data_IF_393424753020
#
_entry.id   IF_393424753020
#
_cell.length_a   1.000
_cell.length_b   1.000
_cell.length_c   1.000
_cell.angle_alpha   90.00
_cell.angle_beta   90.00
_cell.angle_gamma   90.00
#
_symmetry.space_group_name_H-M   'P 1'
#
loop_
_entity.id
_entity.type
_entity.pdbx_description
1 polymer ?
#
# COMPACT_ATOMS: atom_id res chain seq x y z
N UNK A 1 -80.06 29.64 -18.85
CA UNK A 1 -79.30 30.00 -20.14
C UNK A 1 -78.00 29.22 -20.21
N UNK A 2 -77.57 27.92 -19.61
CA UNK A 2 -78.41 27.02 -20.42
C UNK A 2 -76.82 26.25 -21.48
N UNK A 3 -76.70 25.26 -21.51
CA UNK A 3 -77.20 23.96 -21.39
C UNK A 3 -75.95 22.68 -21.22
N UNK A 4 -76.62 21.60 -20.83
CA UNK A 4 -75.47 20.40 -20.43
C UNK A 4 -75.22 19.56 -21.37
N UNK A 5 -74.97 17.94 -21.39
CA UNK A 5 -74.66 17.01 -22.19
C UNK A 5 -73.65 16.45 -22.58
N UNK A 6 -72.84 15.66 -22.83
CA UNK A 6 -73.00 14.33 -21.79
C UNK A 6 -72.14 12.93 -22.43
N UNK A 7 -71.28 12.45 -21.68
CA UNK A 7 -71.19 10.12 -22.02
C UNK A 7 -70.86 10.21 -23.29
N UNK A 8 -69.83 9.21 -23.88
CA UNK A 8 -69.44 7.97 -23.40
C UNK A 8 -69.87 6.98 -24.53
N UNK A 9 -68.55 5.72 -25.05
CA UNK A 9 -67.79 5.32 -23.86
C UNK A 9 -67.23 4.14 -24.90
N UNK A 10 -66.64 3.46 -24.38
CA UNK A 10 -66.06 2.03 -24.76
C UNK A 10 -64.94 1.24 -25.42
N UNK A 11 -64.06 0.62 -24.76
CA UNK A 11 -64.04 -0.84 -25.89
C UNK A 11 -62.96 -1.29 -27.17
N UNK A 12 -61.97 -2.19 -27.43
CA UNK A 12 -61.61 -2.76 -28.68
C UNK A 12 -59.92 -2.76 -28.97
N UNK A 13 -59.70 -4.55 -28.35
CA UNK A 13 -58.57 -5.32 -29.24
C UNK A 13 -58.87 -5.55 -30.86
N UNK A 14 -58.12 -6.19 -31.52
CA UNK A 14 -56.85 -7.21 -30.99
C UNK A 14 -56.01 -7.44 -32.31
N UNK A 15 -54.64 -7.91 -32.76
CA UNK A 15 -54.59 -8.85 -33.51
C UNK A 15 -53.39 -8.74 -34.38
N UNK A 16 -52.39 -9.58 -34.11
CA UNK A 16 -51.15 -9.42 -35.11
C UNK A 16 -49.72 -10.42 -34.70
N UNK A 17 -50.21 -11.64 -34.48
CA UNK A 17 -48.83 -12.32 -34.10
C UNK A 17 -48.08 -13.27 -35.33
N UNK A 18 -47.05 -13.39 -35.25
CA UNK A 18 -46.56 -14.80 -36.18
C UNK A 18 -45.69 -14.49 -36.89
N UNK A 19 -44.30 -15.12 -36.81
CA UNK A 19 -42.92 -16.01 -37.65
C UNK A 19 -41.68 -15.72 -37.72
N UNK A 20 -40.81 -16.78 -37.21
CA UNK A 20 -39.28 -17.04 -37.50
C UNK A 20 -39.34 -17.88 -38.83
N UNK A 21 -38.21 -18.41 -38.77
CA UNK A 21 -36.95 -18.44 -37.96
C UNK A 21 -35.52 -18.23 -39.00
N UNK A 22 -34.85 -19.13 -38.27
CA UNK A 22 -33.39 -19.69 -38.80
C UNK A 22 -32.34 -19.32 -39.36
N UNK A 23 -31.33 -19.19 -38.74
CA UNK A 23 -29.63 -20.07 -39.64
C UNK A 23 -28.44 -19.11 -40.20
N UNK A 24 -27.54 -19.84 -40.02
CA UNK A 24 -25.72 -19.88 -40.54
C UNK A 24 -25.21 -18.01 -40.89
N UNK A 25 -24.26 -17.81 -40.21
CA UNK A 25 -22.91 -18.44 -40.24
C UNK A 25 -21.59 -17.48 -41.00
N UNK A 26 -20.25 -17.09 -40.37
CA UNK A 26 -19.28 -16.89 -41.14
C UNK A 26 -18.72 -15.80 -41.60
N UNK A 27 -17.18 -15.13 -40.97
CA UNK A 27 -16.00 -14.42 -41.16
C UNK A 27 -16.49 -12.91 -41.49
N UNK A 28 -15.94 -12.12 -41.27
CA UNK A 28 -15.24 -11.03 -41.65
C UNK A 28 -14.25 -10.66 -40.20
N UNK A 29 -12.89 -9.99 -40.35
CA UNK A 29 -11.82 -9.83 -39.71
C UNK A 29 -11.97 -8.17 -39.00
N UNK A 30 -11.74 -7.18 -38.72
CA UNK A 30 -10.59 -6.68 -38.51
C UNK A 30 -9.97 -5.80 -37.19
N UNK A 31 -8.88 -5.32 -36.86
CA UNK A 31 -8.35 -4.87 -35.94
C UNK A 31 -9.15 -3.77 -35.22
N UNK A 32 -8.60 -3.25 -33.66
CA UNK A 32 -8.97 -2.31 -33.01
C UNK A 32 -8.37 -2.87 -31.56
N UNK A 33 -7.31 -2.04 -31.46
CA UNK A 33 -6.61 -2.17 -29.89
C UNK A 33 -7.18 -1.11 -29.07
N UNK A 34 -7.41 -1.49 -27.70
CA UNK A 34 -7.26 -0.34 -26.35
C UNK A 34 -7.49 -1.49 -25.54
N UNK A 35 -6.65 -1.80 -24.65
CA UNK A 35 -6.78 -2.75 -23.36
C UNK A 35 -6.52 -1.41 -22.87
N UNK A 36 -7.50 -0.95 -21.76
CA UNK A 36 -7.47 -0.07 -20.66
C UNK A 36 -7.79 -0.58 -19.56
N UNK A 37 -7.50 -1.94 -18.93
CA UNK A 37 -7.79 -2.76 -17.96
C UNK A 37 -7.89 -1.76 -16.52
N UNK A 38 -8.34 -1.32 -16.19
CA UNK A 38 -8.14 -0.90 -14.64
C UNK A 38 -8.49 -1.86 -13.71
N UNK A 39 -7.62 -2.96 -13.03
CA UNK A 39 -7.87 -3.75 -12.34
C UNK A 39 -8.10 -3.56 -10.91
N UNK A 40 -9.55 -3.57 -10.43
CA UNK A 40 -9.58 -3.32 -9.26
C UNK A 40 -9.45 -4.75 -8.27
N UNK A 41 -8.37 -3.53 -7.47
CA UNK A 41 -7.82 -4.85 -6.55
C UNK A 41 -8.96 -4.39 -4.91
N UNK A 42 -9.48 -5.60 -4.66
CA UNK A 42 -10.07 -5.37 -3.26
C UNK A 42 -9.24 -5.01 -2.18
N UNK A 43 -9.81 -3.88 -1.66
CA UNK A 43 -9.21 -3.45 0.02
C UNK A 43 -9.31 -4.12 0.49
N UNK A 44 -8.93 -4.93 1.27
CA UNK A 44 -9.13 -5.47 3.00
C UNK A 44 -9.81 -4.78 3.97
N UNK A 45 -11.14 -4.95 3.81
CA UNK A 45 -11.59 -4.76 5.31
C UNK A 45 -10.87 -4.67 6.55
N UNK A 46 -10.68 -3.48 7.09
CA UNK A 46 -10.30 -3.95 8.53
C UNK A 46 -11.23 -3.39 9.40
N UNK A 47 -12.17 -3.60 10.13
CA UNK A 47 -13.23 -3.61 10.49
C UNK A 47 -12.68 -4.45 12.43
N UNK A 48 -12.64 -4.05 13.43
CA UNK A 48 -12.68 -4.77 14.54
C UNK A 48 -13.30 -5.73 15.22
N UNK A 49 -13.36 -6.69 15.47
CA UNK A 49 -13.94 -7.61 16.62
C UNK A 49 -13.21 -8.62 17.09
N UNK A 50 -13.52 -8.34 18.35
CA UNK A 50 -12.96 -9.41 19.71
C UNK A 50 -13.22 -10.59 20.08
N UNK A 51 -12.79 -11.48 20.50
CA UNK A 51 -13.04 -13.00 20.92
C UNK A 51 -12.73 -14.37 20.16
N UNK A 52 -11.87 -15.27 20.70
CA UNK A 52 -12.67 -16.41 20.98
C UNK A 52 -11.89 -17.85 20.42
N UNK A 53 -11.17 -18.36 21.47
CA UNK A 53 -10.67 -20.10 21.47
C UNK A 53 -9.94 -20.15 19.86
N UNK A 54 -9.02 -21.69 21.08
CA UNK A 54 -7.81 -21.81 19.95
C UNK A 54 -7.99 -23.33 19.47
N UNK A 55 -7.05 -23.76 18.59
CA UNK A 55 -6.62 -25.29 18.57
C UNK A 55 -5.34 -24.96 17.86
N UNK A 56 -4.53 -26.12 18.40
CA UNK A 56 -3.19 -26.09 18.17
C UNK A 56 -2.69 -27.21 17.32
N UNK A 57 -1.43 -27.12 16.33
CA UNK A 57 -0.59 -27.71 15.60
C UNK A 57 0.83 -26.94 15.81
N UNK A 58 1.79 -28.00 15.66
CA UNK A 58 3.12 -27.45 15.95
C UNK A 58 4.01 -27.79 14.93
N UNK A 59 4.84 -26.69 14.61
CA UNK A 59 6.25 -27.05 14.06
C UNK A 59 6.98 -25.93 14.68
N UNK A 60 8.51 -26.51 14.44
CA UNK A 60 9.53 -26.01 15.27
C UNK A 60 10.12 -25.39 14.38
N UNK A 61 10.66 -23.76 15.15
CA UNK A 61 11.22 -22.50 14.05
C UNK A 61 11.93 -22.18 15.74
N UNK A 62 13.38 -22.32 14.47
CA UNK A 62 14.66 -22.17 15.43
C UNK A 62 14.59 -20.93 16.19
N UNK A 63 14.82 -20.92 17.65
CA UNK A 63 14.73 -19.39 18.10
C UNK A 63 16.23 -18.75 17.77
N UNK A 64 16.81 -18.24 16.92
CA UNK A 64 17.96 -17.49 17.37
C UNK A 64 18.31 -16.04 18.11
N UNK A 65 18.22 -16.37 19.84
CA UNK A 65 18.76 -15.73 20.55
C UNK A 65 20.10 -15.12 19.89
N UNK A 66 20.69 -13.56 19.85
CA UNK A 66 21.64 -13.03 20.11
C UNK A 66 21.99 -13.24 21.40
N UNK A 67 23.47 -13.65 21.29
CA UNK A 67 24.37 -14.10 22.81
C UNK A 67 24.97 -12.56 22.69
N UNK A 68 24.55 -11.85 24.32
CA UNK A 68 24.83 -10.32 24.54
C UNK A 68 26.18 -10.05 24.31
N UNK A 69 26.89 -9.07 24.03
CA UNK A 69 28.17 -8.54 23.77
C UNK A 69 28.68 -6.97 23.15
N UNK A 70 28.02 -5.88 24.15
CA UNK A 70 28.55 -4.63 23.70
C UNK A 70 27.89 -3.32 23.13
N UNK A 71 27.53 -2.42 23.46
CA UNK A 71 27.29 -1.21 22.92
C UNK A 71 25.52 -0.87 22.83
N UNK A 72 24.90 -0.94 23.38
CA UNK A 72 23.80 -0.98 23.63
C UNK A 72 23.07 0.27 23.32
N UNK A 73 22.34 0.68 22.10
CA UNK A 73 21.45 1.23 21.80
C UNK A 73 19.83 -0.09 22.32
N UNK A 74 19.12 0.54 22.80
CA UNK A 74 18.16 -0.30 22.89
C UNK A 74 17.44 -0.71 21.40
N UNK A 75 17.24 -1.57 21.25
CA UNK A 75 15.95 -2.00 20.08
C UNK A 75 14.75 -1.84 20.38
N UNK A 76 14.51 -0.69 19.99
CA UNK A 76 13.23 0.11 20.33
C UNK A 76 12.03 -0.96 19.17
N UNK A 77 11.40 -1.53 20.28
CA UNK A 77 10.50 -2.64 19.51
C UNK A 77 8.82 -2.17 20.27
N UNK A 78 8.18 -1.78 18.39
CA UNK A 78 7.04 -1.75 18.59
C UNK A 78 5.60 -2.33 18.51
N UNK A 79 4.57 -2.82 19.39
CA UNK A 79 3.62 -3.32 18.78
C UNK A 79 2.71 -2.90 17.69
N UNK A 80 2.40 -2.90 16.46
CA UNK A 80 2.17 -2.30 15.10
C UNK A 80 1.11 -3.07 14.83
N UNK A 81 -0.11 -2.10 13.94
CA UNK A 81 -0.97 -2.82 12.82
C UNK A 81 -0.63 -2.82 11.37
N UNK A 82 -0.57 -3.08 10.82
CA UNK A 82 -0.36 -3.23 9.22
C UNK A 82 -1.57 -2.28 8.67
N UNK A 83 -1.87 -1.11 8.28
CA UNK A 83 -3.23 -0.43 7.83
C UNK A 83 -3.05 -0.02 6.04
N UNK A 84 -2.13 -0.23 5.50
CA UNK A 84 -1.72 -0.51 4.06
C UNK A 84 -0.63 -0.98 3.48
N UNK A 85 -0.19 -1.53 2.32
CA UNK A 85 0.63 -2.56 1.89
C UNK A 85 0.36 -1.67 0.27
N UNK A 86 1.42 -0.63 0.44
CA UNK A 86 1.43 0.01 -1.46
C UNK A 86 2.35 -0.57 -2.13
N UNK A 87 3.46 -1.25 -1.76
CA UNK A 87 4.55 -2.21 -2.56
C UNK A 87 4.92 -2.93 -1.31
N UNK A 88 6.32 -3.95 -2.33
CA UNK A 88 6.64 -4.94 -1.23
C UNK A 88 8.09 -3.92 -0.47
N UNK A 89 8.05 -2.77 -0.59
CA UNK A 89 9.13 -1.67 -0.22
C UNK A 89 8.06 -1.16 0.42
N UNK A 90 7.12 -0.86 0.50
CA UNK A 90 6.53 0.33 1.49
C UNK A 90 5.49 -0.14 2.24
N UNK A 91 4.79 -0.06 2.98
CA UNK A 91 4.12 0.02 4.06
C UNK A 91 3.44 0.65 4.71
N UNK A 92 2.32 1.01 5.52
CA UNK A 92 1.92 1.93 6.75
C UNK A 92 1.35 0.75 8.06
N UNK A 93 1.99 1.51 8.94
CA UNK A 93 1.79 0.94 10.22
C UNK A 93 0.90 2.04 11.30
N UNK A 94 0.19 1.33 12.45
CA UNK A 94 -0.19 2.27 13.14
C UNK A 94 0.15 1.27 14.35
N UNK A 95 0.33 2.18 15.78
CA UNK A 95 1.29 1.94 17.05
C UNK A 95 -0.02 1.48 17.60
N UNK A 96 -0.04 -0.09 18.48
CA UNK A 96 -1.18 -0.49 19.05
C UNK A 96 -1.15 0.44 20.22
N UNK A 97 -2.55 0.51 21.21
CA UNK A 97 -2.91 1.25 21.99
C UNK A 97 -2.22 2.47 21.70
N UNK A 98 -2.01 3.11 20.98
CA UNK A 98 -2.02 4.74 20.62
C UNK A 98 -3.30 5.43 20.90
N UNK A 99 -3.60 5.94 21.94
CA UNK A 99 -4.86 6.81 23.19
C UNK A 99 -5.28 7.93 21.21
N UNK A 100 -4.19 8.25 20.61
CA UNK A 100 -4.97 9.06 19.57
C UNK A 100 -5.76 8.54 18.47
N UNK A 101 -5.63 7.31 18.06
CA UNK A 101 -6.49 6.72 17.24
C UNK A 101 -7.93 6.36 17.76
N UNK A 102 -7.77 5.95 19.07
CA UNK A 102 -9.21 5.44 19.75
C UNK A 102 -10.06 6.76 20.15
N UNK A 103 -9.41 8.31 20.35
CA UNK A 103 -9.98 9.28 20.32
C UNK A 103 -10.96 10.22 18.55
N UNK A 104 -9.99 9.78 18.20
CA UNK A 104 -10.08 10.14 16.80
C UNK A 104 -11.44 9.54 16.21
N UNK A 105 -11.26 8.07 16.62
CA UNK A 105 -12.32 7.79 16.06
C UNK A 105 -14.00 7.26 16.56
N UNK A 106 -13.44 7.87 17.84
CA UNK A 106 -14.67 8.93 18.75
C UNK A 106 -14.98 9.93 18.73
N UNK A 107 -14.64 11.21 18.03
CA UNK A 107 -14.60 12.07 17.76
C UNK A 107 -15.53 12.27 16.37
N UNK A 108 -15.02 11.34 15.26
CA UNK A 108 -15.66 11.67 14.01
C UNK A 108 -16.66 10.49 13.97
N UNK A 109 -17.08 9.53 14.71
CA UNK A 109 -18.34 8.82 15.28
C UNK A 109 -19.56 9.64 15.64
N UNK A 110 -19.04 10.30 16.71
CA UNK A 110 -19.88 11.61 17.51
C UNK A 110 -20.20 12.59 16.29
N UNK A 111 -19.54 13.12 15.98
CA UNK A 111 -19.67 14.22 14.64
C UNK A 111 -20.83 13.35 13.37
N UNK A 112 -22.17 14.32 13.36
CA UNK A 112 -22.98 14.45 12.67
C UNK A 112 -23.11 14.28 11.30
N UNK A 113 -21.85 13.58 10.67
CA UNK A 113 -21.19 13.62 9.06
C UNK A 113 -22.54 12.95 8.09
N UNK A 114 -22.90 12.41 8.93
CA UNK A 114 -24.54 11.39 7.70
C UNK A 114 -24.91 11.99 7.18
N UNK A 115 -25.65 13.68 7.52
CA UNK A 115 -26.24 14.31 6.54
C UNK A 115 -25.59 14.99 5.10
N UNK A 116 -26.10 15.06 4.44
CA UNK A 116 -25.93 15.31 2.75
C UNK A 116 -25.28 16.63 2.95
N UNK A 117 -24.09 17.10 2.92
CA UNK A 117 -24.42 18.79 3.50
C UNK A 117 -24.26 19.35 1.61
N UNK A 118 -25.23 20.36 1.60
CA UNK A 118 -25.67 21.09 0.51
C UNK A 118 -25.30 22.01 -0.02
N UNK A 119 -23.85 22.51 -0.25
CA UNK A 119 -23.20 23.12 -0.37
C UNK A 119 -21.49 22.32 -0.45
N UNK A 120 -21.29 21.48 -1.39
CA UNK A 120 -20.08 21.04 -1.06
C UNK A 120 -18.54 21.90 -0.68
N UNK A 121 -17.93 21.65 0.58
CA UNK A 121 -16.72 22.72 0.55
C UNK A 121 -15.45 22.59 -0.60
N UNK A 122 -15.58 23.97 -1.43
CA UNK A 122 -14.28 23.92 -2.14
C UNK A 122 -12.60 23.95 -1.20
N UNK A 123 -12.02 22.92 -1.30
CA UNK A 123 -10.91 22.30 -1.06
C UNK A 123 -9.97 22.55 -2.20
N UNK A 124 -8.12 22.96 -1.56
CA UNK A 124 -7.48 23.15 -1.95
C UNK A 124 -6.46 22.24 -1.98
N UNK A 125 -5.43 21.73 -2.85
CA UNK A 125 -4.23 20.54 -2.45
C UNK A 125 -3.51 21.57 -1.97
N UNK A 126 -3.29 20.51 -1.04
CA UNK A 126 -2.28 21.31 0.49
C UNK A 126 -3.09 21.22 2.04
N UNK A 127 -4.73 20.91 1.68
CA UNK A 127 -5.32 21.26 2.62
C UNK A 127 -5.60 19.61 3.34
N UNK A 128 -6.01 19.77 4.63
CA UNK A 128 -6.62 18.75 5.40
C UNK A 128 -7.85 19.05 5.43
N UNK A 129 -8.39 17.76 5.65
CA UNK A 129 -10.20 17.66 5.27
C UNK A 129 -10.43 16.51 6.14
N UNK A 130 -12.09 16.21 6.03
CA UNK A 130 -12.27 14.74 6.62
C UNK A 130 -12.71 13.95 4.96
N UNK A 131 -12.75 12.86 4.59
CA UNK A 131 -12.91 12.30 3.26
C UNK A 131 -14.00 10.81 4.13
N UNK A 132 -14.81 10.77 3.13
CA UNK A 132 -15.74 9.14 3.36
C UNK A 132 -15.32 8.42 2.62
N UNK A 133 -14.30 7.54 2.85
CA UNK A 133 -14.33 5.74 2.84
C UNK A 133 -14.88 4.70 1.98
N UNK A 134 -14.93 4.75 0.30
CA UNK A 134 -15.71 4.20 -0.21
C UNK A 134 -16.06 2.57 0.21
N UNK A 135 -15.76 2.03 0.79
CA UNK A 135 -15.32 0.49 1.43
C UNK A 135 -16.69 0.60 2.75
N UNK A 136 -16.20 1.24 3.76
CA UNK A 136 -16.99 1.56 4.51
C UNK A 136 -17.56 2.14 4.96
N UNK A 137 -17.96 3.38 4.40
CA UNK A 137 -18.85 4.78 4.36
C UNK A 137 -18.26 5.40 5.61
N UNK A 138 -17.16 4.94 6.01
CA UNK A 138 -16.89 5.59 7.48
C UNK A 138 -15.72 7.19 7.16
N UNK A 139 -15.73 8.01 7.78
CA UNK A 139 -15.46 9.55 7.77
C UNK A 139 -13.93 9.34 8.52
N UNK A 140 -13.07 9.92 7.38
CA UNK A 140 -11.62 9.84 8.10
C UNK A 140 -10.86 10.47 7.65
N UNK A 141 -9.81 11.21 8.67
CA UNK A 141 -9.10 12.51 8.42
C UNK A 141 -8.20 11.99 6.93
N UNK A 142 -8.01 13.20 6.02
CA UNK A 142 -7.38 12.95 4.94
C UNK A 142 -6.86 14.53 4.38
N UNK A 143 -5.90 14.39 3.46
CA UNK A 143 -5.15 15.93 3.05
C UNK A 143 -5.50 15.38 1.47
N UNK A 144 -5.90 16.85 1.10
CA UNK A 144 -5.82 16.86 -0.49
C UNK A 144 -4.36 16.60 -1.05
N UNK A 145 -4.17 15.97 -1.88
CA UNK A 145 -3.00 15.65 -2.99
C UNK A 145 -3.37 16.35 -3.82
N UNK A 146 -4.65 16.35 -4.85
CA UNK A 146 -4.74 16.64 -6.07
C UNK A 146 -6.63 17.45 -6.10
N UNK A 147 -6.85 18.39 -6.59
CA UNK A 147 -8.13 18.70 -7.34
C UNK A 147 -8.32 18.56 -8.27
N UNK A 148 -9.32 17.39 -9.02
CA UNK A 148 -9.49 17.65 -10.33
C UNK A 148 -10.72 18.92 -10.48
N UNK A 149 -10.21 19.23 -11.57
CA UNK A 149 -10.77 20.67 -11.96
C UNK A 149 -11.95 20.62 -13.18
N UNK A 150 -11.45 19.13 -14.06
CA UNK A 150 -12.74 18.89 -15.07
C UNK A 150 -13.95 17.84 -14.24
N UNK A 151 -13.57 17.86 -13.05
CA UNK A 151 -14.72 16.62 -12.52
C UNK A 151 -14.87 17.39 -10.99
N UNK A 152 -16.07 17.28 -10.19
CA UNK A 152 -16.06 17.45 -8.75
C UNK A 152 -15.42 16.33 -8.17
N UNK A 153 -14.09 16.14 -8.43
CA UNK A 153 -13.75 15.08 -7.51
C UNK A 153 -12.11 15.68 -6.69
N UNK A 154 -11.59 15.01 -5.91
CA UNK A 154 -10.35 15.13 -5.62
C UNK A 154 -9.59 13.79 -4.87
N UNK A 155 -8.23 13.75 -5.25
CA UNK A 155 -7.44 12.52 -4.45
C UNK A 155 -6.76 12.70 -3.73
N UNK A 156 -7.27 11.97 -2.66
CA UNK A 156 -6.99 12.37 -0.78
C UNK A 156 -5.37 11.12 -0.60
N UNK A 157 -5.26 11.56 0.58
CA UNK A 157 -4.64 10.46 1.30
C UNK A 157 -4.83 10.46 2.25
N UNK A 158 -5.63 9.12 2.78
CA UNK A 158 -6.00 9.08 4.99
C UNK A 158 -4.65 9.11 5.92
N UNK A 159 -4.46 10.27 6.01
CA UNK A 159 -3.04 10.47 7.18
C UNK A 159 -2.83 9.64 8.42
N UNK A 160 -4.05 9.24 8.60
CA UNK A 160 -4.01 7.90 9.58
C UNK A 160 -3.72 6.70 9.20
N UNK A 161 -3.57 5.98 7.87
CA UNK A 161 -3.86 4.72 7.39
C UNK A 161 -3.05 4.42 6.16
N UNK A 162 -2.56 5.27 5.90
CA UNK A 162 -1.83 5.29 4.61
C UNK A 162 -2.36 5.06 2.99
N UNK A 163 -3.53 4.69 2.85
CA UNK A 163 -3.95 4.62 1.30
C UNK A 163 -4.19 5.83 0.74
N UNK A 164 -4.59 5.83 -0.25
CA UNK A 164 -5.04 6.88 -1.02
C UNK A 164 -6.32 6.24 -1.86
N UNK A 165 -7.02 7.56 -2.23
CA UNK A 165 -8.43 7.36 -3.07
C UNK A 165 -8.76 8.47 -3.58
N UNK A 166 -9.10 8.25 -4.92
CA UNK A 166 -10.20 9.07 -5.34
C UNK A 166 -12.20 9.11 -4.99
N UNK A 167 -12.16 10.96 -4.12
CA UNK A 167 -13.32 10.85 -3.49
C UNK A 167 -14.30 12.30 -3.94
N UNK A 168 -15.44 11.71 -4.31
CA UNK A 168 -16.32 12.55 -5.11
C UNK A 168 -16.76 14.29 -4.08
N UNK A 169 -16.92 15.53 -4.12
CA UNK A 169 -17.05 16.51 -3.58
C UNK A 169 -18.14 16.39 -2.60
N UNK A 170 -19.03 15.76 -2.61
CA UNK A 170 -20.21 15.32 -1.31
C UNK A 170 -19.63 14.30 -0.46
N UNK A 171 -18.88 13.87 -1.03
CA UNK A 171 -17.67 13.06 0.11
C UNK A 171 -16.76 13.44 0.82
N UNK A 172 -16.51 14.78 0.96
CA UNK A 172 -15.86 15.56 1.42
C UNK A 172 -16.24 16.57 2.69
N UNK A 173 -15.71 16.74 3.54
CA UNK A 173 -15.74 17.85 4.71
C UNK A 173 -14.37 18.57 4.76
N UNK A 174 -14.60 20.00 5.45
CA UNK A 174 -13.97 20.94 6.07
C UNK A 174 -13.49 20.13 7.57
N UNK A 175 -12.00 20.07 7.88
CA UNK A 175 -11.65 19.01 9.26
C UNK A 175 -11.57 20.67 10.51
N UNK A 176 -12.08 20.46 11.82
CA UNK A 176 -11.82 20.95 12.79
C UNK A 176 -10.69 21.07 13.07
N UNK A 177 -10.37 22.42 13.89
CA UNK A 177 -9.05 22.81 14.11
C UNK A 177 -8.59 21.44 15.44
N UNK A 178 -9.21 20.80 15.95
CA UNK A 178 -9.08 20.28 17.08
C UNK A 178 -8.59 18.62 16.71
N UNK A 179 -9.40 18.13 15.50
CA UNK A 179 -9.22 17.03 15.06
C UNK A 179 -7.54 17.29 13.42
N UNK A 180 -7.50 18.70 13.24
CA UNK A 180 -6.48 19.19 12.37
C UNK A 180 -5.16 19.23 13.09
N UNK A 181 -5.11 19.71 14.64
CA UNK A 181 -3.68 19.26 15.15
C UNK A 181 -3.25 18.14 15.77
N UNK A 182 -4.11 17.01 15.82
CA UNK A 182 -3.53 15.82 16.45
C UNK A 182 -2.24 15.35 14.98
N UNK A 183 -1.73 14.91 15.44
CA UNK A 183 -0.72 14.77 14.12
C UNK A 183 -0.90 12.93 13.12
N UNK A 184 -0.47 13.01 12.37
CA UNK A 184 -0.82 12.35 11.07
C UNK A 184 -0.41 10.58 11.76
N UNK A 185 -1.15 9.37 11.71
CA UNK A 185 -1.20 8.02 12.95
C UNK A 185 -0.41 6.99 12.09
N UNK A 186 -0.52 6.89 10.50
CA UNK A 186 0.29 6.20 9.57
C UNK A 186 1.24 6.21 9.82
N UNK A 187 2.64 5.34 10.02
CA UNK A 187 3.92 5.06 10.22
C UNK A 187 4.47 4.68 9.20
N UNK A 188 5.17 5.11 7.67
CA UNK A 188 5.53 4.54 6.89
C UNK A 188 7.10 3.85 7.53
N UNK A 189 6.49 2.37 6.50
CA UNK A 189 7.77 1.35 6.78
C UNK A 189 8.02 0.75 5.70
N UNK A 190 9.32 -0.40 6.47
CA UNK A 190 10.12 -1.41 4.85
C UNK A 190 10.48 -2.41 5.57
N UNK A 191 10.34 -3.49 5.26
CA UNK A 191 11.08 -4.87 5.94
C UNK A 191 12.68 -4.42 6.17
N UNK A 192 13.62 -4.72 6.78
CA UNK A 192 14.79 -4.49 6.70
C UNK A 192 15.17 -6.33 6.42
N UNK A 193 17.23 -5.66 6.24
CA UNK A 193 17.52 -6.76 5.54
C UNK A 193 17.44 -7.61 4.49
N UNK A 194 16.05 -7.31 3.95
CA UNK A 194 15.70 -7.49 2.56
C UNK A 194 16.01 -6.48 1.00
N UNK A 195 15.92 -7.00 0.13
CA UNK A 195 15.69 -6.09 -1.04
C UNK A 195 14.56 -6.68 -1.36
N UNK A 196 13.62 -5.88 -2.13
CA UNK A 196 12.30 -6.76 -2.89
C UNK A 196 12.55 -5.93 -4.72
N UNK A 197 11.67 -7.31 -5.41
CA UNK A 197 11.27 -6.71 -6.84
C UNK A 197 11.18 -4.74 -6.88
N UNK A 198 11.98 -4.15 -7.75
CA UNK A 198 11.51 -2.45 -7.83
C UNK A 198 10.61 -2.69 -8.39
N UNK A 199 9.37 -1.75 -8.70
CA UNK A 199 8.38 -0.76 -8.65
C UNK A 199 8.33 -0.66 -10.31
N UNK A 200 7.13 -2.00 -10.99
CA UNK A 200 7.43 -1.74 -12.28
C UNK A 200 8.30 -2.90 -13.04
N UNK A 201 8.36 -3.75 -12.00
CA UNK A 201 9.31 -5.34 -12.61
C UNK A 201 8.10 -6.29 -12.57
N UNK A 202 8.53 -7.93 -13.36
CA UNK A 202 7.20 -8.43 -13.47
C UNK A 202 7.08 -9.10 -12.43
N UNK A 203 7.89 -8.92 -11.05
CA UNK A 203 7.73 -9.39 -10.24
C UNK A 203 6.76 -8.66 -9.05
N UNK A 204 6.83 -7.54 -9.23
CA UNK A 204 6.43 -6.44 -8.76
C UNK A 204 5.07 -6.94 -7.64
N UNK A 205 4.14 -7.62 -8.78
CA UNK A 205 2.90 -7.53 -8.29
C UNK A 205 2.84 -8.37 -7.65
N UNK A 206 3.57 -9.95 -7.59
CA UNK A 206 3.70 -11.09 -6.82
C UNK A 206 3.77 -10.94 -5.32
N UNK A 207 5.04 -9.60 -5.42
CA UNK A 207 5.77 -9.70 -4.44
C UNK A 207 4.80 -8.82 -3.29
N UNK A 208 4.18 -7.73 -4.15
CA UNK A 208 3.26 -6.96 -3.13
C UNK A 208 2.52 -7.86 -2.99
N UNK A 209 1.14 -8.93 -3.35
CA UNK A 209 0.44 -9.99 -3.19
C UNK A 209 0.78 -10.72 -2.05
N UNK A 210 2.41 -11.20 -2.26
CA UNK A 210 2.80 -12.02 -1.11
C UNK A 210 2.84 -11.79 0.63
N UNK A 211 3.45 -9.97 0.25
CA UNK A 211 3.37 -9.26 1.42
C UNK A 211 2.22 -8.83 1.85
N UNK A 212 1.07 -8.33 1.26
CA UNK A 212 -0.06 -8.70 1.79
C UNK A 212 -1.14 -9.40 2.38
N UNK A 213 -0.35 -10.50 1.75
CA UNK A 213 -1.29 -11.96 2.48
C UNK A 213 -0.08 -11.95 3.81
N UNK A 214 1.12 -11.94 4.24
CA UNK A 214 1.36 -12.22 5.29
C UNK A 214 1.51 -10.69 6.24
N UNK A 215 0.84 -9.78 6.10
CA UNK A 215 0.62 -9.10 6.22
C UNK A 215 -0.27 -8.47 6.96
N UNK A 216 -1.73 -9.35 6.43
CA UNK A 216 -2.90 -9.38 6.17
C UNK A 216 -3.81 -9.21 7.57
N UNK A 217 -4.96 -8.92 7.54
CA UNK A 217 -5.82 -9.72 8.89
C UNK A 217 -6.12 -8.22 9.74
N UNK A 218 -5.51 -7.51 10.01
CA UNK A 218 -4.71 -6.55 11.04
C UNK A 218 -4.82 -6.76 12.38
N UNK A 219 -3.64 -8.23 12.04
CA UNK A 219 -2.94 -8.75 13.38
C UNK A 219 -1.96 -7.86 14.29
N UNK A 220 -1.49 -7.64 15.53
CA UNK A 220 -0.63 -7.05 15.95
C UNK A 220 0.59 -7.31 15.43
N UNK A 221 1.62 -6.85 15.23
CA UNK A 221 3.00 -7.16 15.07
C UNK A 221 3.53 -6.59 15.71
N UNK A 222 5.05 -7.43 16.01
CA UNK A 222 6.45 -6.86 16.18
C UNK A 222 7.60 -6.71 15.54
N UNK A 223 7.04 -4.87 15.65
CA UNK A 223 8.56 -4.20 14.72
C UNK A 223 9.43 -4.02 15.20
N UNK A 224 10.30 -4.86 14.59
CA UNK A 224 11.68 -4.74 15.66
C UNK A 224 12.65 -3.09 15.00
N UNK A 225 12.61 -2.02 15.55
CA UNK A 225 13.39 -0.77 14.34
C UNK A 225 14.84 -0.97 14.76
N UNK A 226 15.01 -1.31 13.22
CA UNK A 226 16.29 -1.18 13.00
C UNK A 226 17.10 0.35 12.64
N UNK A 227 16.23 1.28 11.34
CA UNK A 227 16.36 2.39 11.39
C UNK A 227 15.30 3.13 11.50
N UNK A 228 15.26 4.54 11.62
CA UNK A 228 13.98 5.59 11.68
C UNK A 228 14.93 6.78 10.79
N UNK A 229 14.03 6.74 9.74
CA UNK A 229 14.40 8.00 8.56
C UNK A 229 13.68 9.35 9.60
N UNK A 230 14.27 10.64 9.57
CA UNK A 230 13.94 11.56 10.96
C UNK A 230 12.83 11.88 9.97
N UNK A 231 11.57 12.07 10.44
CA UNK A 231 10.51 12.87 10.41
C UNK A 231 10.78 14.61 10.07
N UNK A 232 9.98 15.96 8.60
CA UNK A 232 10.46 16.92 8.94
C UNK A 232 9.02 17.21 9.35
N UNK A 233 8.77 17.98 10.21
CA UNK A 233 7.98 18.49 11.01
C UNK A 233 7.74 19.83 10.05
N UNK A 234 8.36 20.37 9.50
CA UNK A 234 8.13 21.38 7.93
C UNK A 234 7.78 21.26 6.77
N UNK A 235 7.44 19.45 6.38
CA UNK A 235 7.47 19.02 5.29
C UNK A 235 5.64 19.38 5.12
N UNK A 236 5.08 19.72 3.54
CA UNK A 236 4.45 19.98 3.26
C UNK A 236 3.19 18.50 3.57
N UNK A 237 3.79 17.59 3.31
CA UNK A 237 3.02 16.34 2.63
C UNK A 237 3.04 15.55 4.41
N UNK A 238 1.60 15.38 4.60
CA UNK A 238 1.40 14.56 6.06
C UNK A 238 2.68 13.05 6.10
N UNK A 239 2.48 12.71 5.33
CA UNK A 239 3.52 11.25 5.21
C UNK A 239 5.14 11.39 5.08
N UNK A 240 5.75 12.48 4.82
CA UNK A 240 6.79 13.32 5.43
C UNK A 240 7.37 13.21 7.06
N UNK A 241 5.89 14.01 7.48
CA UNK A 241 5.77 14.83 8.78
C UNK A 241 5.91 13.39 10.01
N UNK A 242 5.92 12.04 9.41
CA UNK A 242 6.24 11.16 10.65
C UNK A 242 7.09 10.18 10.33
N UNK A 243 8.05 10.51 8.95
CA UNK A 243 9.42 10.18 8.54
C UNK A 243 9.02 7.97 8.43
N UNK A 244 10.18 7.53 7.49
CA UNK A 244 9.90 6.12 7.49
C UNK A 244 11.07 5.46 9.18
N UNK A 245 10.31 4.05 8.80
CA UNK A 245 10.78 3.19 9.96
C UNK A 245 11.26 2.06 9.01
N UNK A 246 12.55 1.71 9.46
CA UNK A 246 13.08 0.32 8.80
C UNK A 246 13.04 -0.66 9.79
N UNK A 247 12.42 -1.46 9.36
CA UNK A 247 12.19 -2.72 10.79
C UNK A 247 12.19 -4.01 10.33
N UNK A 248 12.75 -4.94 11.39
CA UNK A 248 12.11 -6.74 11.30
C UNK A 248 10.58 -6.72 11.95
N UNK A 249 9.93 -7.00 10.82
CA UNK A 249 8.39 -7.22 11.14
C UNK A 249 8.58 -9.11 11.74
N UNK A 250 8.00 -9.38 12.60
CA UNK A 250 7.47 -10.51 13.64
C UNK A 250 6.39 -10.96 13.92
N UNK A 251 5.78 -11.52 13.69
CA UNK A 251 3.99 -12.39 13.74
C UNK A 251 4.24 -12.87 15.41
N UNK A 252 3.67 -12.30 16.35
CA UNK A 252 4.16 -12.55 17.91
C UNK A 252 3.62 -14.07 18.16
N UNK A 253 2.79 -14.83 17.80
CA UNK A 253 2.01 -15.91 17.74
C UNK A 253 2.92 -16.76 17.58
N UNK A 254 3.19 -16.97 16.06
CA UNK A 254 4.45 -17.61 15.22
C UNK A 254 5.50 -17.65 15.53
N UNK A 255 5.74 -16.61 15.74
CA UNK A 255 7.20 -16.31 16.04
C UNK A 255 7.75 -16.28 14.13
N UNK A 256 7.02 -15.89 13.45
CA UNK A 256 7.54 -15.70 11.73
C UNK A 256 8.00 -14.95 11.64
N UNK A 257 9.20 -14.40 11.03
CA UNK A 257 9.77 -12.96 10.50
C UNK A 257 9.32 -13.05 9.16
N UNK A 258 8.74 -12.08 9.01
CA UNK A 258 7.97 -11.89 7.36
C UNK A 258 9.09 -11.28 6.25
N UNK A 259 10.29 -11.35 6.18
CA UNK A 259 11.43 -11.04 5.68
C UNK A 259 11.60 -12.39 5.19
N UNK A 260 11.64 -13.25 6.51
CA UNK A 260 12.09 -14.89 6.15
C UNK A 260 11.21 -15.35 5.20
N UNK A 261 9.48 -15.46 5.27
CA UNK A 261 9.07 -15.31 4.52
C UNK A 261 8.86 -14.97 2.89
N UNK A 262 8.96 -13.92 2.72
CA UNK A 262 9.45 -13.01 2.02
C UNK A 262 10.64 -13.92 0.90
N UNK A 263 11.90 -13.84 1.23
CA UNK A 263 12.94 -14.95 0.66
C UNK A 263 12.71 -16.31 0.50
N UNK A 264 11.74 -17.18 1.57
CA UNK A 264 10.74 -18.43 1.02
C UNK A 264 10.32 -18.49 -0.07
N UNK A 265 9.95 -17.66 -0.53
CA UNK A 265 8.47 -17.49 -0.97
C UNK A 265 9.26 -16.98 -3.21
N UNK A 266 10.64 -16.66 -2.65
CA UNK A 266 11.09 -15.93 -4.01
C UNK A 266 11.00 -14.97 -4.08
N UNK A 267 10.48 -13.67 -3.11
CA UNK A 267 9.68 -12.43 -3.62
C UNK A 267 10.41 -11.46 -3.03
N UNK A 268 11.76 -11.82 -2.58
CA UNK A 268 12.84 -11.20 -1.68
C UNK A 268 14.10 -11.68 -2.16
N UNK A 269 15.37 -11.25 -2.21
CA UNK A 269 16.46 -11.37 -1.91
C UNK A 269 17.58 -10.55 -0.99
N UNK A 270 18.50 -10.92 -0.37
CA UNK A 270 19.86 -10.20 0.75
C UNK A 270 20.53 -9.51 -0.26
N UNK A 271 20.91 -8.42 0.60
CA UNK A 271 21.79 -7.06 -0.07
C UNK A 271 23.04 -7.82 0.41
N UNK A 272 23.80 -7.37 -0.84
CA UNK A 272 25.33 -7.89 -0.84
C UNK A 272 25.91 -7.23 0.32
N UNK A 273 26.97 -8.18 1.71
CA UNK A 273 27.27 -8.19 2.69
C UNK A 273 28.24 -7.00 2.83
N UNK A 274 28.80 -6.66 1.47
CA UNK A 274 30.12 -5.61 1.39
C UNK A 274 28.98 -4.17 1.50
N UNK A 275 27.88 -4.19 0.85
CA UNK A 275 26.92 -2.84 1.11
C UNK A 275 26.72 -2.77 2.29
N UNK A 276 26.39 -3.37 3.14
CA UNK A 276 26.06 -3.25 4.33
C UNK A 276 27.11 -2.67 5.51
N UNK A 277 27.06 -1.57 6.48
CA UNK A 277 27.92 -1.21 6.94
C UNK A 277 27.59 -1.64 8.56
N UNK A 278 26.72 -1.93 9.11
CA UNK A 278 26.27 -2.09 10.23
C UNK A 278 26.67 -4.34 10.81
N UNK A 279 27.20 -3.97 11.58
CA UNK A 279 27.35 -5.14 11.76
C UNK A 279 26.60 -6.27 12.71
N UNK A 280 25.41 -6.07 13.42
CA UNK A 280 24.48 -6.55 13.71
C UNK A 280 23.55 -6.91 12.52
N UNK A 281 23.29 -6.12 11.62
CA UNK A 281 22.73 -6.01 10.45
C UNK A 281 23.21 -7.26 9.31
N UNK A 282 25.15 -7.21 9.28
CA UNK A 282 25.57 -8.56 8.60
C UNK A 282 25.23 -9.82 9.33
N UNK A 283 24.93 -9.87 9.99
CA UNK A 283 25.13 -11.53 10.87
C UNK A 283 23.44 -11.44 10.90
N UNK A 284 22.59 -10.84 11.09
CA UNK A 284 21.40 -11.44 10.76
C UNK A 284 21.34 -11.71 9.52
N UNK A 285 22.01 -10.74 8.06
CA UNK A 285 21.43 -11.41 6.45
C UNK A 285 22.43 -12.75 6.06
N UNK A 286 23.33 -12.21 7.00
CA UNK A 286 24.38 -14.00 7.41
C UNK A 286 23.11 -15.21 7.22
N UNK A 287 22.41 -14.94 8.77
CA UNK A 287 21.74 -16.30 9.47
C UNK A 287 20.68 -16.42 8.48
N UNK A 288 20.17 -15.43 7.34
CA UNK A 288 19.26 -15.83 6.29
C UNK A 288 19.32 -15.96 5.01
N UNK A 289 20.97 -16.56 4.85
CA UNK A 289 21.44 -17.29 3.42
C UNK A 289 20.67 -18.23 2.63
N UNK A 290 20.38 -19.16 3.90
CA UNK A 290 19.71 -20.16 3.87
C UNK A 290 18.44 -20.12 3.22
N UNK A 291 17.41 -19.15 3.38
CA UNK A 291 16.40 -18.98 2.93
C UNK A 291 16.12 -18.84 1.57
N UNK A 292 17.29 -17.71 1.24
CA UNK A 292 17.32 -17.39 -0.35
C UNK A 292 17.61 -18.10 -1.02
N UNK A 293 18.80 -19.03 -0.50
CA UNK A 293 19.32 -20.39 -1.52
C UNK A 293 18.37 -21.43 -1.52
N UNK A 294 17.12 -22.03 -0.69
CA UNK A 294 16.13 -22.85 -0.79
C UNK A 294 15.31 -22.26 -1.60
N UNK A 295 14.97 -21.06 -1.75
CA UNK A 295 14.57 -20.19 -2.74
C UNK A 295 14.85 -20.32 -4.25
N UNK A 296 16.10 -19.96 -4.59
CA UNK A 296 17.06 -20.07 -5.60
C UNK A 296 16.81 -21.69 -5.88
N UNK A 297 17.29 -22.95 -5.33
CA UNK A 297 17.13 -24.29 -5.20
C UNK A 297 15.38 -24.81 -5.70
N UNK A 298 14.39 -23.89 -5.43
CA UNK A 298 13.04 -24.32 -5.42
C UNK A 298 12.77 -23.78 -6.98
N UNK A 299 13.61 -22.81 -7.47
CA UNK A 299 12.96 -22.58 -8.49
C UNK A 299 11.66 -21.92 -8.18
N UNK A 300 11.57 -20.97 -7.31
CA UNK A 300 10.44 -19.86 -6.94
C UNK A 300 10.54 -18.50 -6.95
N UNK A 301 9.37 -18.00 -7.29
CA UNK A 301 9.64 -16.42 -7.68
C UNK A 301 10.31 -16.14 -8.43
N UNK A 302 11.09 -15.30 -8.23
CA UNK A 302 11.62 -14.35 -8.80
C UNK A 302 12.86 -15.50 -10.02
N UNK A 303 13.38 -16.37 -9.19
CA UNK A 303 14.18 -17.64 -9.24
C UNK A 303 13.76 -18.08 -10.33
N UNK A 304 12.67 -18.36 -10.77
CA UNK A 304 11.68 -19.54 -11.86
C UNK A 304 12.63 -19.43 -13.13
N UNK A 305 13.74 -18.56 -13.59
CA UNK A 305 14.34 -18.35 -14.87
C UNK A 305 15.78 -18.25 -14.86
N UNK A 306 16.03 -18.51 -13.39
CA UNK A 306 17.36 -18.69 -13.02
C UNK A 306 17.93 -17.51 -12.25
N UNK A 307 19.28 -16.95 -11.42
CA UNK A 307 19.39 -15.75 -10.67
C UNK A 307 19.05 -14.81 -11.76
N UNK A 308 17.94 -13.25 -11.22
CA UNK A 308 17.64 -12.23 -11.85
C UNK A 308 19.02 -11.69 -11.79
N UNK A 309 19.98 -11.34 -12.80
CA UNK A 309 21.75 -11.54 -12.17
C UNK A 309 21.78 -9.99 -11.55
N UNK A 310 22.91 -10.11 -11.04
CA UNK A 310 23.89 -8.94 -10.87
C UNK A 310 24.01 -7.87 -11.21
N UNK A 311 23.66 -7.51 -12.45
CA UNK A 311 23.47 -6.77 -13.40
C UNK A 311 23.01 -4.85 -12.98
N UNK A 312 22.29 -5.40 -12.17
CA UNK A 312 21.58 -4.25 -11.76
C UNK A 312 22.43 -2.92 -10.71
N UNK A 313 23.66 -3.94 -10.42
CA UNK A 313 24.60 -3.36 -9.54
C UNK A 313 25.96 -3.14 -9.80
N UNK A 314 26.00 -3.12 -11.04
CA UNK A 314 27.18 -2.56 -11.97
C UNK A 314 27.44 -1.47 -11.50
N UNK A 315 28.51 -0.86 -11.06
CA UNK A 315 29.03 0.34 -10.90
C UNK A 315 28.97 0.97 -11.95
N UNK A 316 28.61 2.23 -12.70
CA UNK A 316 29.29 2.81 -13.59
C UNK A 316 30.34 2.95 -13.67
N UNK A 317 31.25 2.05 -14.85
CA UNK A 317 32.83 1.93 -14.74
C UNK A 317 33.61 3.55 -14.67
N UNK A 318 34.27 3.43 -13.67
CA UNK A 318 34.82 4.59 -13.86
C UNK A 318 35.69 5.07 -14.58
N UNK A 319 35.14 6.04 -15.84
CA UNK A 319 35.95 6.35 -16.68
C UNK A 319 37.23 7.24 -17.06
N UNK A 320 38.12 6.62 -16.38
CA UNK A 320 39.35 6.52 -16.53
C UNK A 320 40.38 6.65 -17.77
N UNK A 321 39.36 7.20 -18.90
CA UNK A 321 39.94 7.52 -20.15
C UNK A 321 40.64 8.68 -20.88
N UNK A 322 41.87 8.36 -20.24
CA UNK A 322 43.30 8.89 -19.79
C UNK A 322 44.30 8.74 -21.13
N UNK A 323 43.46 9.68 -22.13
CA UNK A 323 44.49 9.42 -23.76
C UNK A 323 44.06 10.97 -24.32
N UNK A 324 45.51 11.08 -24.48
CA UNK A 324 44.90 12.27 -26.21
C UNK A 324 45.86 13.54 -25.63
N UNK A 325 47.46 13.30 -25.93
CA UNK A 325 48.38 14.16 -26.10
C UNK A 325 48.05 15.34 -27.05
N UNK A 326 48.76 16.86 -26.48
CA UNK A 326 48.83 17.54 -26.95
C UNK A 326 49.95 17.62 -28.56
N UNK A 327 50.05 17.61 -29.30
CA UNK A 327 50.46 18.48 -30.34
C UNK A 327 51.07 20.09 -30.43
N UNK A 328 51.85 20.54 -29.93
CA UNK A 328 53.01 21.43 -29.80
C UNK A 328 53.58 21.90 -31.45
N UNK A 329 53.05 23.11 -32.04
CA UNK A 329 53.57 23.83 -33.05
C UNK A 329 52.47 24.51 -33.70
N UNK A 330 52.51 25.85 -34.46
CA UNK A 330 53.95 26.50 -34.07
C UNK A 330 53.64 28.15 -34.69
N UNK A 331 54.35 29.22 -34.80
CA UNK A 331 54.49 30.22 -34.70
C UNK A 331 53.83 30.63 -36.34
N UNK A 332 52.79 31.46 -36.78
CA UNK A 332 53.02 33.01 -37.22
C UNK A 332 51.94 34.20 -37.18
#
# INVERSE_FOLDING_TARGET
MDREEGYGDEEGGDAGAAGGPSTSAANGASNGHSAAGSGGAAAGSFAAAASGAASSSSSAAAAARPAGGGGGRSQEVLSVTVTEVVDANEFFVQVVGEPRVAWLAEQLSAASLSEPCPIPPELKTGQMCLAQFSLDKCWYRAYVERVNRSEPMYDVYFIDYGNRERVASDKVRTIDAALSAVPPQAIACCLAHVKVPEAGSDWAADARACLTSLLGGGRPMLAHVVSRERADPKAKHPKSRTGKITAVLVEPETNTNIAVEMLLAGMARLPKLRKVKEAGAREAIQAMQEYEEEARQAHRGMFVYGDPGDSDDEEPAAGGGRFGGAPRGGRR
#
